data_IF_834168160623
#
_entry.id   IF_834168160623
#
_cell.length_a   1.000
_cell.length_b   1.000
_cell.length_c   1.000
_cell.angle_alpha   90.00
_cell.angle_beta   90.00
_cell.angle_gamma   90.00
#
_symmetry.space_group_name_H-M   'P 1'
#
loop_
_entity.id
_entity.type
_entity.pdbx_description
1 polymer ?
#
# COMPACT_ATOMS: atom_id res chain seq x y z
N UNK A 1 29.93 2.23 3.19
CA UNK A 1 28.15 2.12 3.51
C UNK A 1 27.70 3.24 4.33
N UNK A 2 27.06 4.46 3.88
CA UNK A 2 26.75 4.97 4.72
C UNK A 2 25.34 5.31 5.36
N UNK A 3 25.19 4.95 7.01
CA UNK A 3 23.68 4.99 7.79
C UNK A 3 23.37 6.56 7.41
N UNK A 4 21.87 6.03 6.50
CA UNK A 4 21.62 7.41 6.50
C UNK A 4 20.35 7.56 8.02
N UNK A 5 20.77 8.61 7.93
CA UNK A 5 20.62 9.49 9.75
C UNK A 5 19.38 9.95 9.05
N UNK A 6 18.28 9.90 9.61
CA UNK A 6 16.99 10.57 9.97
C UNK A 6 17.06 11.62 10.90
N UNK A 7 17.63 12.73 10.63
CA UNK A 7 17.52 14.21 11.45
C UNK A 7 16.14 14.61 11.53
N UNK A 8 16.09 14.44 12.80
CA UNK A 8 13.92 14.93 13.33
C UNK A 8 14.57 16.54 13.01
N UNK A 9 14.79 16.94 12.28
CA UNK A 9 15.01 18.61 12.02
C UNK A 9 13.99 19.03 12.60
N UNK A 10 13.13 19.60 13.38
CA UNK A 10 11.84 20.50 13.52
C UNK A 10 11.64 21.85 12.77
N UNK A 11 10.98 22.04 11.96
CA UNK A 11 10.92 22.88 11.09
C UNK A 11 10.01 24.18 11.88
N UNK A 12 10.90 25.14 12.11
CA UNK A 12 10.19 26.66 13.06
C UNK A 12 8.51 26.59 12.75
N UNK A 13 7.71 26.91 13.29
CA UNK A 13 6.30 27.21 13.26
C UNK A 13 5.09 26.13 12.74
N UNK A 14 5.88 24.55 13.34
CA UNK A 14 4.91 23.88 13.16
C UNK A 14 4.12 23.84 14.36
N UNK A 15 2.72 23.25 14.77
CA UNK A 15 2.27 23.30 16.23
C UNK A 15 2.33 21.84 16.38
N UNK A 16 2.70 21.74 17.69
CA UNK A 16 3.24 20.25 18.42
C UNK A 16 1.31 19.49 18.27
N UNK A 17 1.37 18.29 17.84
CA UNK A 17 0.50 16.87 17.70
C UNK A 17 -1.02 17.75 18.07
N UNK A 18 -1.90 17.53 16.96
CA UNK A 18 -3.40 16.78 16.84
C UNK A 18 -3.40 15.30 16.38
N UNK A 19 -3.51 14.11 16.48
CA UNK A 19 -3.83 12.92 16.29
C UNK A 19 -3.05 12.09 15.14
N UNK A 20 -2.16 11.77 15.34
CA UNK A 20 -1.62 10.28 14.60
C UNK A 20 -1.73 10.92 12.84
N UNK A 21 -1.59 11.94 12.16
CA UNK A 21 -0.66 12.76 10.97
C UNK A 21 0.60 12.71 11.11
N UNK A 22 1.60 12.30 10.25
CA UNK A 22 3.16 12.69 10.32
C UNK A 22 3.09 13.84 8.83
N UNK A 23 3.65 14.59 9.39
CA UNK A 23 4.03 15.67 8.10
C UNK A 23 5.74 14.81 7.90
N UNK A 24 6.29 14.56 6.58
CA UNK A 24 7.31 14.19 6.70
C UNK A 24 8.06 15.16 5.58
N UNK A 25 9.44 15.33 5.48
CA UNK A 25 10.15 16.56 5.15
C UNK A 25 10.65 15.75 4.38
N UNK A 26 10.60 15.26 2.95
CA UNK A 26 11.59 14.68 2.24
C UNK A 26 12.37 14.70 1.33
N UNK A 27 13.91 14.50 1.51
CA UNK A 27 15.15 15.77 0.30
C UNK A 27 14.90 14.86 -0.35
N UNK A 28 14.53 15.31 -1.97
CA UNK A 28 14.19 15.33 -3.41
C UNK A 28 15.84 15.02 -3.78
N UNK A 29 16.34 14.38 -5.14
CA UNK A 29 17.65 14.52 -5.55
C UNK A 29 18.00 15.42 -6.36
N UNK A 30 17.46 16.92 -5.85
CA UNK A 30 17.94 17.70 -6.88
C UNK A 30 18.32 19.57 -5.76
N UNK A 31 18.36 18.76 -4.80
CA UNK A 31 19.08 19.81 -3.67
C UNK A 31 17.39 21.19 -3.56
N UNK A 32 16.26 20.62 -3.61
CA UNK A 32 14.87 21.22 -3.54
C UNK A 32 14.45 20.86 -2.55
N UNK A 33 13.86 21.54 -1.29
CA UNK A 33 13.25 21.26 -0.38
C UNK A 33 12.22 20.73 -0.64
N UNK A 34 10.94 19.83 -0.47
CA UNK A 34 9.76 19.56 -0.51
C UNK A 34 8.95 19.18 0.53
N UNK A 35 7.61 19.60 0.91
CA UNK A 35 7.34 19.28 2.56
C UNK A 35 5.85 18.76 2.04
N UNK A 36 5.89 17.87 2.41
CA UNK A 36 4.66 16.38 2.07
C UNK A 36 3.74 16.30 3.22
N UNK A 37 2.66 16.03 3.10
CA UNK A 37 1.97 15.89 4.11
C UNK A 37 1.34 14.39 4.14
N UNK A 38 1.92 13.70 4.60
CA UNK A 38 1.56 11.67 4.70
C UNK A 38 0.22 11.88 5.71
N UNK A 39 -0.79 11.51 5.43
CA UNK A 39 -1.53 11.05 6.34
C UNK A 39 -1.65 8.96 6.30
N UNK A 40 -0.70 8.52 7.33
CA UNK A 40 -1.07 7.64 7.10
C UNK A 40 -2.57 6.82 7.86
N UNK A 41 -3.33 6.44 6.60
CA UNK A 41 -4.45 5.92 7.44
C UNK A 41 -4.17 4.98 8.04
N UNK A 42 -5.10 5.44 9.57
CA UNK A 42 -5.08 4.45 10.41
C UNK A 42 -5.78 3.24 10.40
N UNK A 43 -5.00 2.28 9.65
CA UNK A 43 -5.06 0.91 8.56
C UNK A 43 -4.85 -0.13 10.18
N UNK A 44 -4.29 0.11 11.17
CA UNK A 44 -3.79 -1.10 12.10
C UNK A 44 -5.26 -1.73 12.51
N UNK A 45 -5.97 -1.74 12.25
CA UNK A 45 -7.34 -2.72 13.08
C UNK A 45 -8.02 -3.54 11.87
N UNK A 46 -7.46 -5.04 12.63
CA UNK A 46 -8.01 -5.94 12.68
C UNK A 46 -7.80 -6.37 10.59
N UNK A 47 -6.65 -7.40 10.43
CA UNK A 47 -6.66 -8.07 9.22
C UNK A 47 -7.99 -9.20 9.06
N UNK A 48 -8.70 -9.21 8.39
CA UNK A 48 -9.81 -9.85 8.00
C UNK A 48 -8.97 -11.34 7.67
N UNK A 49 -9.60 -12.52 7.77
CA UNK A 49 -9.10 -13.45 8.23
C UNK A 49 -9.44 -13.95 6.60
N UNK A 50 -9.39 -14.00 5.14
CA UNK A 50 -9.83 -14.50 3.80
C UNK A 50 -9.68 -16.01 3.95
N UNK A 51 -8.85 -17.13 4.68
CA UNK A 51 -8.46 -18.59 5.07
C UNK A 51 -9.74 -18.63 5.53
N UNK A 52 -10.57 -18.07 6.65
CA UNK A 52 -11.71 -18.75 7.26
C UNK A 52 -13.07 -18.31 7.42
N UNK A 53 -12.95 -17.16 5.66
CA UNK A 53 -14.46 -17.00 4.91
C UNK A 53 -15.17 -17.96 4.11
N UNK A 54 -16.41 -18.31 4.22
CA UNK A 54 -17.03 -18.89 3.14
C UNK A 54 -17.10 -18.32 1.84
N UNK A 55 -17.31 -18.77 0.48
CA UNK A 55 -17.18 -18.01 -0.36
C UNK A 55 -18.24 -16.92 -0.65
N UNK A 56 -19.43 -16.70 -0.38
CA UNK A 56 -19.91 -15.63 -0.15
C UNK A 56 -19.62 -14.74 0.45
N UNK A 57 -19.21 -14.67 1.80
CA UNK A 57 -18.38 -13.80 2.61
C UNK A 57 -17.33 -13.25 1.99
N UNK A 58 -16.04 -14.03 1.08
CA UNK A 58 -15.07 -13.68 0.18
C UNK A 58 -15.54 -12.64 -1.28
N UNK A 59 -16.60 -13.24 -1.37
CA UNK A 59 -17.59 -12.39 -2.54
C UNK A 59 -17.48 -11.03 -2.24
N UNK A 60 -18.42 -10.77 -0.82
CA UNK A 60 -18.50 -9.88 -0.10
C UNK A 60 -17.73 -9.12 -0.01
N UNK A 61 -16.70 -9.39 0.46
CA UNK A 61 -15.54 -9.22 1.18
C UNK A 61 -14.83 -8.21 -0.26
N UNK A 62 -14.45 -9.02 -1.36
CA UNK A 62 -13.99 -9.00 -2.60
C UNK A 62 -14.57 -7.33 -3.16
N UNK A 63 -16.03 -7.29 -3.21
CA UNK A 63 -16.87 -6.23 -3.60
C UNK A 63 -16.72 -4.69 -2.97
N UNK A 64 -16.33 -5.24 -1.15
CA UNK A 64 -15.81 -3.94 -0.33
C UNK A 64 -14.15 -3.59 -1.09
N UNK A 65 -13.55 -4.03 -1.06
CA UNK A 65 -12.41 -4.06 -1.59
C UNK A 65 -12.42 -3.05 -2.66
N UNK A 66 -12.95 -3.90 -3.65
CA UNK A 66 -12.82 -3.17 -5.33
C UNK A 66 -13.94 -1.70 -5.35
N UNK A 67 -14.84 -1.85 -4.66
CA UNK A 67 -15.09 -0.35 -4.15
C UNK A 67 -14.35 1.14 -3.70
N UNK A 68 -13.94 0.12 -2.65
CA UNK A 68 -12.91 1.24 -1.85
C UNK A 68 -11.15 1.15 -2.47
N UNK A 69 -10.85 0.82 -3.71
CA UNK A 69 -9.63 0.50 -4.60
C UNK A 69 -10.36 2.08 -5.73
N UNK A 70 -11.53 1.66 -6.77
CA UNK A 70 -12.46 2.70 -7.43
C UNK A 70 -12.00 3.73 -6.92
N UNK A 71 -12.64 4.02 -5.76
CA UNK A 71 -13.49 5.25 -4.54
C UNK A 71 -11.68 6.00 -4.88
N UNK A 72 -10.36 5.07 -4.20
CA UNK A 72 -9.47 6.31 -3.82
C UNK A 72 -8.77 6.53 -5.21
N UNK A 73 -8.87 5.57 -6.36
CA UNK A 73 -8.39 6.10 -7.82
C UNK A 73 -8.54 7.16 -8.53
N UNK A 74 -10.51 7.35 -8.00
CA UNK A 74 -11.06 8.31 -8.28
C UNK A 74 -10.83 9.61 -7.93
N UNK A 75 -10.54 9.38 -6.36
CA UNK A 75 -10.07 10.84 -6.18
C UNK A 75 -9.06 11.39 -6.04
N UNK A 76 -7.53 10.62 -7.01
CA UNK A 76 -6.56 10.56 -6.61
C UNK A 76 -6.01 10.99 -8.11
N UNK A 77 -6.71 10.49 -9.29
CA UNK A 77 -6.94 10.82 -10.65
C UNK A 77 -8.21 11.10 -11.42
N UNK A 78 -8.37 11.01 -12.78
CA UNK A 78 -9.59 11.46 -13.42
C UNK A 78 -10.40 10.76 -12.82
N UNK A 79 -11.70 10.46 -13.08
CA UNK A 79 -12.62 9.29 -12.66
C UNK A 79 -13.44 9.46 -14.36
N UNK A 80 -13.61 10.45 -14.57
CA UNK A 80 -13.89 10.00 -16.35
C UNK A 80 -13.36 9.75 -17.62
N UNK A 81 -11.64 9.62 -17.05
CA UNK A 81 -10.45 9.27 -18.19
C UNK A 81 -10.64 8.15 -17.83
N UNK A 82 -10.66 7.72 -16.44
CA UNK A 82 -10.30 6.02 -15.97
C UNK A 82 -11.99 5.39 -16.69
N UNK A 83 -12.62 6.23 -16.16
CA UNK A 83 -14.04 5.20 -17.06
C UNK A 83 -14.13 4.91 -18.48
N UNK A 84 -13.72 5.94 -18.99
CA UNK A 84 -13.34 6.31 -20.44
C UNK A 84 -12.19 4.94 -21.02
N UNK A 85 -10.93 4.95 -20.23
CA UNK A 85 -10.26 3.90 -20.13
C UNK A 85 -10.88 2.16 -20.01
N UNK A 86 -11.67 1.98 -19.16
CA UNK A 86 -11.64 1.22 -18.66
C UNK A 86 -13.22 0.62 -19.84
N UNK A 87 -13.78 1.57 -20.39
CA UNK A 87 -14.87 0.92 -20.80
C UNK A 87 -16.25 -0.07 -20.59
N UNK A 88 -17.31 -0.11 -20.94
CA UNK A 88 -18.26 -1.10 -20.30
C UNK A 88 -18.41 -2.30 -20.44
N UNK A 89 -16.94 -2.89 -20.88
CA UNK A 89 -16.91 -4.64 -21.51
C UNK A 89 -16.34 -5.21 -19.57
N UNK A 90 -16.04 -6.21 -20.29
CA UNK A 90 -15.18 -7.24 -18.45
C UNK A 90 -13.83 -7.25 -18.90
N UNK A 91 -13.11 -6.53 -19.85
CA UNK A 91 -11.75 -7.22 -20.66
C UNK A 91 -10.94 -6.89 -19.41
N UNK A 92 -11.04 -5.46 -18.41
CA UNK A 92 -10.37 -5.37 -17.34
C UNK A 92 -10.55 -5.89 -15.97
N UNK A 93 -11.77 -6.72 -16.10
CA UNK A 93 -12.23 -7.55 -15.19
C UNK A 93 -11.63 -9.09 -15.31
N UNK A 94 -11.72 -9.12 -15.89
CA UNK A 94 -11.27 -10.55 -16.65
C UNK A 94 -9.22 -10.34 -16.41
N UNK A 95 -8.64 -9.30 -16.96
CA UNK A 95 -7.29 -8.94 -16.46
C UNK A 95 -7.24 -8.86 -15.19
N UNK A 96 -7.80 -8.40 -14.60
CA UNK A 96 -7.65 -8.10 -12.97
C UNK A 96 -7.71 -9.47 -12.35
N UNK A 97 -8.36 -10.40 -12.46
CA UNK A 97 -8.36 -11.93 -11.91
C UNK A 97 -7.06 -12.55 -12.14
N UNK A 98 -7.01 -12.73 -13.82
CA UNK A 98 -5.62 -13.29 -14.18
C UNK A 98 -4.59 -12.82 -13.46
N UNK A 99 -4.09 -11.18 -13.12
CA UNK A 99 -3.44 -10.64 -12.62
C UNK A 99 -3.15 -10.87 -11.31
N UNK A 100 -4.55 -11.06 -10.21
CA UNK A 100 -4.63 -11.42 -9.29
C UNK A 100 -4.02 -12.85 -8.86
N UNK A 101 -4.54 -13.67 -9.47
CA UNK A 101 -3.84 -15.51 -9.48
C UNK A 101 -2.26 -15.38 -9.26
N UNK A 102 -1.80 -14.45 -10.92
CA UNK A 102 -0.50 -14.79 -10.70
C UNK A 102 0.38 -13.72 -9.51
N UNK A 103 -0.08 -12.89 -9.52
CA UNK A 103 0.23 -12.08 -8.32
C UNK A 103 0.09 -12.80 -6.85
N UNK A 104 -0.87 -13.49 -6.00
CA UNK A 104 -0.38 -14.77 -5.20
C UNK A 104 0.09 -15.39 -5.20
N UNK A 105 0.61 -16.16 -6.34
CA UNK A 105 1.72 -17.03 -6.90
C UNK A 105 2.85 -16.45 -6.55
N UNK A 106 3.37 -14.69 -7.32
CA UNK A 106 4.43 -14.54 -6.70
C UNK A 106 4.44 -13.89 -5.36
N UNK A 107 3.26 -13.58 -4.53
CA UNK A 107 3.64 -13.48 -3.01
C UNK A 107 3.93 -14.51 -2.73
N UNK A 108 3.35 -15.99 -2.99
CA UNK A 108 4.33 -16.49 -2.25
C UNK A 108 5.28 -17.18 -2.48
N UNK A 109 6.15 -17.04 -3.49
CA UNK A 109 7.46 -17.49 -4.12
C UNK A 109 7.97 -16.23 -3.13
N UNK A 110 7.37 -15.12 -2.73
CA UNK A 110 8.50 -13.76 -2.27
C UNK A 110 8.30 -13.99 -0.60
N UNK A 111 7.36 -14.85 -0.17
CA UNK A 111 7.36 -15.54 1.11
C UNK A 111 8.87 -15.89 1.55
N UNK A 112 8.74 -17.29 0.97
CA UNK A 112 9.36 -18.48 0.32
C UNK A 112 11.12 -17.67 0.67
N UNK A 113 11.30 -16.96 -1.01
CA UNK A 113 12.29 -16.40 -0.84
C UNK A 113 12.89 -15.47 0.61
N UNK A 114 12.32 -14.79 1.31
CA UNK A 114 12.58 -13.77 1.94
C UNK A 114 12.72 -14.75 3.55
N UNK A 115 11.93 -16.21 3.59
CA UNK A 115 12.06 -16.99 4.80
C UNK A 115 13.52 -17.50 4.55
N UNK A 116 13.89 -18.07 3.53
CA UNK A 116 15.47 -18.76 2.99
C UNK A 116 16.61 -17.14 3.46
N UNK A 117 16.30 -16.52 2.96
CA UNK A 117 17.19 -15.09 2.91
C UNK A 117 17.65 -15.09 4.59
N UNK A 118 16.52 -15.03 5.03
CA UNK A 118 16.48 -14.77 6.91
C UNK A 118 17.09 -16.08 7.53
N UNK A 119 17.01 -17.27 7.05
CA UNK A 119 17.63 -18.80 7.30
C UNK A 119 19.05 -18.59 7.32
N UNK A 120 19.38 -18.11 6.17
CA UNK A 120 21.15 -17.95 5.32
C UNK A 120 21.52 -16.69 6.11
N UNK A 121 21.14 -15.77 6.73
CA UNK A 121 21.61 -14.48 7.54
C UNK A 121 21.55 -13.18 6.54
N UNK A 122 21.26 -13.51 5.38
CA UNK A 122 21.00 -12.07 4.30
C UNK A 122 20.35 -10.94 4.61
N UNK A 123 19.23 -11.37 5.22
CA UNK A 123 18.29 -10.29 5.90
C UNK A 123 18.08 -10.65 7.19
N UNK A 124 18.00 -9.52 8.07
CA UNK A 124 17.59 -9.62 9.30
C UNK A 124 16.51 -9.28 9.46
N UNK A 125 15.28 -10.57 10.30
CA UNK A 125 13.88 -10.08 10.36
C UNK A 125 13.94 -10.05 11.96
N UNK A 126 13.28 -8.64 13.09
CA UNK A 126 12.77 -8.98 14.08
C UNK A 126 12.13 -10.18 14.36
N UNK A 127 11.56 -11.15 15.29
CA UNK A 127 10.91 -12.06 16.16
C UNK A 127 9.79 -10.87 15.90
N UNK A 128 8.63 -11.72 15.47
CA UNK A 128 7.09 -11.44 15.44
C UNK A 128 6.75 -11.48 16.59
#
# INVERSE_FOLDING_TARGET
MGRLKVDAHRPAGVPKRLGGEHLAVVEHDRGRHRDFYIRQLRGWKGIVQPETMTPEIMATFGRLCGASLARAHARSGDPIAIGAYLGGGDTFDQALAVFAEAYADQNERARAALADATRNGWVTADPA
#
